data_IF_962049392473
#
_entry.id   IF_962049392473
#
_cell.length_a   1.000
_cell.length_b   1.000
_cell.length_c   1.000
_cell.angle_alpha   90.00
_cell.angle_beta   90.00
_cell.angle_gamma   90.00
#
_symmetry.space_group_name_H-M   'P 1'
#
loop_
_entity.id
_entity.type
_entity.pdbx_description
1 polymer ?
#
# COMPACT_ATOMS: atom_id res chain seq x y z
N UNK A 1 -44.79 -29.67 -9.80
CA UNK A 1 -43.52 -28.54 -9.51
C UNK A 1 -44.27 -27.78 -8.31
N UNK A 2 -44.27 -27.57 -6.85
CA UNK A 2 -45.06 -26.51 -6.03
C UNK A 2 -44.40 -25.18 -5.82
N UNK A 3 -45.49 -24.08 -6.19
CA UNK A 3 -44.80 -22.64 -6.17
C UNK A 3 -43.78 -22.60 -5.23
N UNK A 4 -44.26 -22.87 -4.07
CA UNK A 4 -43.15 -22.49 -2.81
C UNK A 4 -41.58 -23.08 -3.00
N UNK A 5 -41.83 -24.32 -3.53
CA UNK A 5 -40.13 -24.69 -3.81
C UNK A 5 -39.73 -23.73 -5.26
N UNK A 6 -40.27 -23.05 -6.37
CA UNK A 6 -39.82 -22.82 -6.90
C UNK A 6 -39.00 -21.31 -6.28
N UNK A 7 -39.87 -20.78 -5.64
CA UNK A 7 -39.65 -19.50 -4.37
C UNK A 7 -38.36 -19.57 -3.66
N UNK A 8 -38.13 -20.40 -2.97
CA UNK A 8 -36.92 -21.06 -2.76
C UNK A 8 -35.94 -21.32 -3.16
N UNK A 9 -36.09 -21.97 -4.31
CA UNK A 9 -34.60 -21.51 -5.71
C UNK A 9 -34.32 -20.64 -5.59
N UNK A 10 -35.55 -20.06 -6.20
CA UNK A 10 -34.72 -18.76 -6.43
C UNK A 10 -34.09 -17.59 -5.60
N UNK A 11 -35.10 -17.56 -4.56
CA UNK A 11 -34.29 -17.12 -3.07
C UNK A 11 -32.36 -17.47 -2.88
N UNK A 12 -32.35 -18.52 -2.99
CA UNK A 12 -31.02 -19.20 -2.97
C UNK A 12 -30.24 -18.45 -3.82
N UNK A 13 -30.42 -18.31 -5.27
CA UNK A 13 -29.86 -18.38 -6.20
C UNK A 13 -29.65 -16.59 -6.07
N UNK A 14 -30.73 -16.03 -6.01
CA UNK A 14 -30.23 -14.69 -5.47
C UNK A 14 -29.27 -13.94 -4.27
N UNK A 15 -29.47 -14.98 -3.37
CA UNK A 15 -28.30 -14.92 -2.02
C UNK A 15 -26.87 -15.27 -2.50
N UNK A 16 -26.92 -15.89 -3.43
CA UNK A 16 -25.56 -16.50 -3.82
C UNK A 16 -24.92 -15.67 -5.12
N UNK A 17 -26.06 -14.75 -5.92
CA UNK A 17 -25.58 -13.96 -6.76
C UNK A 17 -25.18 -12.70 -5.97
N UNK A 18 -25.80 -12.54 -4.88
CA UNK A 18 -25.41 -11.12 -4.14
C UNK A 18 -24.29 -11.30 -3.10
N UNK A 19 -24.03 -12.65 -2.40
CA UNK A 19 -22.58 -12.71 -1.91
C UNK A 19 -21.90 -12.69 -2.67
N UNK A 20 -21.25 -13.57 -3.90
CA UNK A 20 -20.59 -13.03 -4.87
C UNK A 20 -19.96 -12.10 -4.93
N UNK A 21 -20.97 -10.84 -5.64
CA UNK A 21 -20.65 -9.85 -5.80
C UNK A 21 -20.23 -8.90 -5.05
N UNK A 22 -20.78 -9.49 -3.79
CA UNK A 22 -20.37 -8.32 -2.45
C UNK A 22 -18.50 -8.69 -2.63
N UNK A 23 -18.20 -9.92 -2.71
CA UNK A 23 -16.99 -10.91 -2.63
C UNK A 23 -16.21 -9.83 -3.37
N UNK A 24 -16.63 -9.97 -4.53
CA UNK A 24 -16.11 -9.01 -5.70
C UNK A 24 -15.58 -7.80 -5.28
N UNK A 25 -16.43 -6.97 -4.72
CA UNK A 25 -16.58 -5.94 -4.46
C UNK A 25 -15.34 -5.26 -3.47
N UNK A 26 -15.66 -6.32 -2.80
CA UNK A 26 -14.39 -6.48 -1.22
C UNK A 26 -13.13 -6.87 -1.64
N UNK A 27 -12.88 -7.61 -2.97
CA UNK A 27 -11.35 -8.20 -2.90
C UNK A 27 -10.82 -7.83 -4.23
N UNK A 28 -11.90 -6.75 -5.14
CA UNK A 28 -10.88 -6.12 -6.02
C UNK A 28 -10.09 -4.78 -5.09
N UNK A 29 -8.49 -4.58 -5.09
CA UNK A 29 -7.58 -4.39 -4.84
C UNK A 29 -7.90 -2.47 -5.35
N UNK A 30 -8.34 -1.74 -4.45
CA UNK A 30 -9.33 -0.52 -4.64
C UNK A 30 -8.75 0.01 -5.90
N UNK A 31 -9.00 0.79 -7.07
CA UNK A 31 -8.43 1.48 -8.44
C UNK A 31 -7.82 2.50 -8.02
N UNK A 32 -7.87 3.27 -6.63
CA UNK A 32 -7.10 4.06 -6.05
C UNK A 32 -6.01 3.87 -6.04
N UNK A 33 -5.52 2.58 -5.58
CA UNK A 33 -3.74 2.03 -5.50
C UNK A 33 -3.62 1.37 -6.65
N UNK A 34 -4.03 1.44 -7.72
CA UNK A 34 -3.72 1.21 -9.27
C UNK A 34 -2.95 2.33 -10.48
N UNK A 35 -1.45 1.71 -9.88
CA UNK A 35 -0.43 2.81 -10.61
C UNK A 35 0.86 3.34 -9.26
N UNK A 36 0.22 3.36 -8.38
CA UNK A 36 0.97 3.79 -7.29
C UNK A 36 2.09 2.68 -6.86
N UNK A 37 3.24 2.99 -7.27
CA UNK A 37 4.82 2.77 -6.91
C UNK A 37 5.31 3.14 -5.64
N UNK A 38 5.44 2.12 -4.10
CA UNK A 38 5.52 2.47 -3.21
C UNK A 38 7.28 1.85 -3.22
N UNK A 39 7.95 2.04 -2.16
CA UNK A 39 8.84 1.62 -1.45
C UNK A 39 9.53 1.59 0.20
N UNK A 40 9.91 0.91 0.63
CA UNK A 40 10.18 1.39 2.00
C UNK A 40 11.82 1.23 2.30
N UNK A 41 12.06 2.27 2.82
CA UNK A 41 13.38 2.04 3.64
C UNK A 41 13.40 2.63 4.96
N UNK A 42 13.95 1.52 5.80
CA UNK A 42 14.20 1.27 7.34
C UNK A 42 15.66 3.08 7.21
N UNK A 43 15.49 3.64 8.01
CA UNK A 43 16.12 4.66 8.40
C UNK A 43 17.73 4.07 9.34
N UNK A 44 17.34 2.73 9.66
CA UNK A 44 18.67 2.37 9.85
C UNK A 44 19.57 1.75 8.54
N UNK A 45 18.82 1.17 7.16
CA UNK A 45 19.08 0.57 6.53
C UNK A 45 19.56 1.26 5.59
N UNK A 46 19.16 3.05 5.86
CA UNK A 46 19.40 4.35 5.19
C UNK A 46 21.23 4.72 5.64
N UNK A 47 21.25 4.71 7.14
CA UNK A 47 22.36 4.71 7.68
C UNK A 47 23.43 4.06 7.34
N UNK A 48 23.11 2.65 6.72
CA UNK A 48 24.08 1.55 6.27
C UNK A 48 24.73 1.55 4.89
N UNK A 49 23.48 2.45 3.99
CA UNK A 49 23.65 2.92 2.42
C UNK A 49 24.91 3.68 2.19
N UNK A 50 25.34 4.42 2.86
CA UNK A 50 26.76 5.57 3.10
C UNK A 50 27.61 5.75 4.18
N UNK A 51 27.57 4.99 4.97
CA UNK A 51 28.59 5.44 5.93
C UNK A 51 29.68 5.77 5.76
N UNK A 52 30.46 7.22 5.23
CA UNK A 52 31.74 7.40 4.93
C UNK A 52 31.89 8.79 6.79
N UNK A 53 30.69 8.63 7.35
CA UNK A 53 31.02 9.41 9.04
C UNK A 53 30.43 8.78 9.45
N UNK A 54 30.87 8.49 11.12
CA UNK A 54 30.50 7.80 12.20
C UNK A 54 29.87 8.55 13.11
N UNK A 55 29.50 10.41 12.88
CA UNK A 55 28.57 10.58 13.62
C UNK A 55 27.28 10.76 13.45
N UNK A 56 26.64 10.62 14.43
CA UNK A 56 25.10 11.04 14.19
C UNK A 56 24.65 12.32 13.45
N UNK A 57 25.40 13.20 13.63
CA UNK A 57 25.18 13.92 12.66
C UNK A 57 25.17 13.99 11.46
N UNK A 58 26.57 13.04 10.97
CA UNK A 58 26.78 12.94 9.94
C UNK A 58 25.75 12.03 9.31
N UNK A 59 25.18 11.02 10.09
CA UNK A 59 23.85 10.16 9.82
C UNK A 59 23.03 11.08 9.15
N UNK A 60 22.51 12.08 10.17
CA UNK A 60 20.72 12.68 9.92
C UNK A 60 21.46 13.27 8.95
N UNK A 61 22.46 14.11 8.15
CA UNK A 61 23.11 14.88 7.02
C UNK A 61 22.57 14.15 5.91
N UNK A 62 22.91 12.73 5.90
CA UNK A 62 22.67 11.24 4.80
C UNK A 62 21.34 11.23 4.31
N UNK A 63 20.82 10.86 5.90
CA UNK A 63 18.84 10.92 5.41
C UNK A 63 18.41 11.84 4.57
N UNK A 64 19.05 13.00 5.45
CA UNK A 64 17.79 14.02 4.41
C UNK A 64 18.24 14.32 3.19
N UNK A 65 19.91 14.18 2.65
CA UNK A 65 19.93 13.80 1.23
C UNK A 65 19.56 13.34 0.73
N UNK A 66 19.07 11.84 1.43
CA UNK A 66 18.17 10.90 0.61
C UNK A 66 16.99 11.45 0.00
N UNK A 67 16.63 11.62 1.73
CA UNK A 67 15.16 12.22 1.16
C UNK A 67 14.55 13.21 0.20
N UNK A 68 16.04 14.23 0.11
CA UNK A 68 16.07 15.12 -0.96
C UNK A 68 16.10 14.78 -2.49
N UNK A 69 16.99 13.73 -2.63
CA UNK A 69 17.10 13.46 -4.19
C UNK A 69 16.13 12.27 -4.78
N UNK A 70 15.19 12.27 -3.43
CA UNK A 70 14.13 10.46 -3.72
C UNK A 70 12.96 11.78 -3.71
N UNK A 71 12.83 13.06 -3.40
CA UNK A 71 11.66 14.34 -4.07
C UNK A 71 12.11 14.74 -5.15
N UNK A 72 13.33 15.30 -5.81
CA UNK A 72 13.64 15.73 -6.72
C UNK A 72 13.18 14.32 -7.65
N UNK A 73 13.36 13.17 -7.55
CA UNK A 73 12.79 12.07 -8.62
C UNK A 73 11.38 12.24 -8.72
N UNK A 74 10.86 12.92 -7.81
CA UNK A 74 9.08 12.70 -7.75
C UNK A 74 8.59 11.97 -7.02
N UNK A 75 9.36 11.64 -5.89
CA UNK A 75 9.04 10.14 -5.09
C UNK A 75 8.16 11.38 -3.68
N UNK A 76 7.16 11.49 -3.20
CA UNK A 76 6.24 11.77 -1.86
C UNK A 76 6.60 10.78 -0.84
N UNK A 77 6.66 11.07 0.26
CA UNK A 77 7.28 10.38 1.55
C UNK A 77 6.56 10.78 2.78
N UNK A 78 6.59 10.13 3.51
CA UNK A 78 6.04 10.05 4.49
C UNK A 78 6.70 8.81 5.70
N UNK A 79 6.75 9.97 7.26
CA UNK A 79 7.84 9.15 8.11
C UNK A 79 6.79 8.56 9.41
N UNK A 80 7.24 7.13 9.52
CA UNK A 80 7.16 6.52 10.43
C UNK A 80 8.02 5.96 10.95
N UNK A 81 7.55 5.95 12.49
CA UNK A 81 8.49 5.34 13.38
C UNK A 81 9.29 4.02 13.00
N UNK A 82 10.93 4.97 12.20
CA UNK A 82 12.23 4.15 11.91
C UNK A 82 11.92 4.10 10.94
N UNK A 83 11.25 4.27 10.16
CA UNK A 83 10.87 4.21 8.32
C UNK A 83 10.43 5.25 7.92
N UNK A 84 10.92 5.58 6.24
CA UNK A 84 10.57 6.20 5.91
C UNK A 84 9.44 5.79 4.45
N UNK A 85 8.37 5.69 4.30
CA UNK A 85 7.54 5.55 2.77
C UNK A 85 7.27 5.98 2.01
N UNK A 86 8.00 5.71 1.09
CA UNK A 86 7.65 6.53 -0.20
C UNK A 86 6.84 6.35 -1.14
N UNK A 87 6.38 6.80 -2.05
CA UNK A 87 4.90 6.62 -2.86
C UNK A 87 5.10 7.55 -3.99
N UNK A 88 4.74 7.11 -5.36
CA UNK A 88 4.73 7.92 -6.46
C UNK A 88 3.68 7.39 -7.60
N UNK A 89 2.88 7.90 -8.23
CA UNK A 89 1.90 7.76 -9.20
C UNK A 89 2.83 7.41 -10.38
#
# INVERSE_FOLDING_TARGET
MNRKNIQKLCAMFVSVLILGFLLHTFLQPSEAARGYQYKVISIQGMTELRTQNNTEQGRMANIEKVINDQAAAGWEFMQADGYILYFRR
#
